data_IF_406982846262
#
_entry.id   IF_406982846262
#
_cell.length_a   1.000
_cell.length_b   1.000
_cell.length_c   1.000
_cell.angle_alpha   90.00
_cell.angle_beta   90.00
_cell.angle_gamma   90.00
#
_symmetry.space_group_name_H-M   'P 1'
#
loop_
_entity.id
_entity.type
_entity.pdbx_description
1 polymer ?
#
# COMPACT_ATOMS: atom_id res chain seq x y z
N UNK A 1 -4.99 -12.17 5.70
CA UNK A 1 -3.65 -11.15 5.22
C UNK A 1 -3.05 -12.00 3.76
N UNK A 2 -3.36 -12.74 3.64
CA UNK A 2 -2.53 -14.06 2.61
C UNK A 2 -2.99 -13.80 1.37
N UNK A 3 -3.89 -12.77 0.94
CA UNK A 3 -4.53 -12.54 -0.46
C UNK A 3 -3.18 -11.70 -1.31
N UNK A 4 -3.22 -10.23 -0.86
CA UNK A 4 -2.28 -9.65 -0.94
C UNK A 4 -1.01 -10.74 -1.46
N UNK A 5 -0.52 -10.86 -0.07
CA UNK A 5 1.12 -11.50 -0.21
C UNK A 5 1.00 -12.96 -1.04
N UNK A 6 0.27 -13.46 -1.08
CA UNK A 6 -0.34 -14.45 -2.49
C UNK A 6 -0.10 -14.30 -3.40
N UNK A 7 -0.37 -12.82 -3.75
CA UNK A 7 -0.69 -12.20 -5.52
C UNK A 7 0.62 -11.81 -5.28
N UNK A 8 1.55 -11.03 -4.92
CA UNK A 8 2.81 -10.17 -4.58
C UNK A 8 3.69 -11.36 -5.00
N UNK A 9 3.58 -12.66 -4.47
CA UNK A 9 4.43 -13.63 -4.74
C UNK A 9 4.55 -13.86 -6.05
N UNK A 10 3.71 -14.00 -6.71
CA UNK A 10 3.02 -14.54 -7.86
C UNK A 10 3.67 -13.51 -9.02
N UNK A 11 3.02 -12.35 -8.73
CA UNK A 11 3.58 -11.19 -9.47
C UNK A 11 4.61 -10.50 -9.39
N UNK A 12 5.29 -10.56 -8.49
CA UNK A 12 6.97 -10.03 -8.21
C UNK A 12 8.07 -10.66 -8.63
N UNK A 13 7.60 -12.09 -8.89
CA UNK A 13 8.76 -12.88 -9.18
C UNK A 13 8.55 -13.12 -10.55
N UNK A 14 9.63 -12.25 -11.26
CA UNK A 14 10.40 -12.78 -12.74
C UNK A 14 11.98 -13.64 -12.60
N UNK A 15 11.41 -15.12 -12.25
CA UNK A 15 12.27 -15.71 -12.72
C UNK A 15 13.09 -15.42 -13.47
N UNK A 16 13.26 -15.03 -14.45
CA UNK A 16 14.28 -15.21 -15.69
C UNK A 16 14.94 -13.64 -15.39
N UNK A 17 14.47 -12.93 -14.75
CA UNK A 17 14.94 -11.45 -14.24
C UNK A 17 15.16 -11.20 -13.06
N UNK A 18 15.64 -11.69 -12.34
CA UNK A 18 15.73 -11.54 -10.40
C UNK A 18 16.40 -9.97 -10.83
N UNK A 19 16.41 -9.08 -11.50
CA UNK A 19 17.06 -8.23 -11.61
C UNK A 19 16.19 -6.76 -12.60
N UNK A 20 14.41 -7.56 -12.50
CA UNK A 20 13.51 -6.86 -12.94
C UNK A 20 13.38 -5.43 -11.91
N UNK A 21 13.37 -4.17 -12.69
CA UNK A 21 13.21 -3.16 -12.43
C UNK A 21 11.74 -2.55 -12.29
N UNK A 22 10.87 -3.34 -12.92
CA UNK A 22 9.28 -3.37 -12.52
C UNK A 22 8.49 -3.99 -11.21
N UNK A 23 7.79 -3.27 -11.09
CA UNK A 23 7.04 -3.37 -10.43
C UNK A 23 5.46 -3.69 -10.72
N UNK A 24 4.94 -4.78 -10.42
CA UNK A 24 3.53 -4.49 -10.69
C UNK A 24 2.35 -3.86 -9.86
N UNK A 25 1.54 -3.40 -10.42
CA UNK A 25 0.83 -2.17 -9.72
C UNK A 25 -0.84 -3.59 -9.86
N UNK A 26 -1.48 -3.30 -8.64
CA UNK A 26 -2.50 -4.42 -8.36
C UNK A 26 -3.90 -3.90 -8.50
N UNK A 27 -4.07 -2.95 -9.24
CA UNK A 27 -4.97 -1.43 -9.28
C UNK A 27 -4.93 -0.14 -8.39
N UNK A 28 -6.66 0.03 -7.69
CA UNK A 28 -6.42 1.06 -7.26
C UNK A 28 -7.09 1.00 -5.82
N UNK A 29 -6.57 2.09 -4.94
CA UNK A 29 -6.38 2.12 -3.81
C UNK A 29 -7.28 3.42 -3.17
N UNK A 30 -8.58 3.23 -2.37
CA UNK A 30 -9.17 4.72 -1.61
C UNK A 30 -9.23 4.59 -0.56
N UNK A 31 -10.09 5.52 -0.25
CA UNK A 31 -10.30 5.58 1.41
C UNK A 31 -10.75 3.81 1.99
N UNK A 32 -11.39 3.35 1.45
CA UNK A 32 -11.56 1.77 1.53
C UNK A 32 -12.26 1.57 0.16
N UNK A 33 -11.18 -0.08 0.47
CA UNK A 33 -11.89 -0.46 -1.22
C UNK A 33 -11.68 -1.95 -0.86
N UNK A 34 -12.66 -2.76 -1.53
CA UNK A 34 -12.53 -3.98 -1.54
C UNK A 34 -11.68 -4.65 -2.09
N UNK A 35 -11.33 -5.77 -1.51
CA UNK A 35 -9.97 -6.56 -1.56
C UNK A 35 -9.80 -7.19 -2.93
N UNK A 36 -10.95 -7.51 -3.82
CA UNK A 36 -11.52 -8.00 -4.84
C UNK A 36 -10.80 -7.05 -5.91
N UNK A 37 -10.61 -5.57 -5.90
CA UNK A 37 -10.50 -4.45 -6.56
C UNK A 37 -8.95 -4.71 -6.67
N UNK A 38 -8.49 -5.18 -5.83
CA UNK A 38 -6.66 -5.08 -6.20
C UNK A 38 -6.28 -6.43 -5.95
N UNK A 39 -7.20 -7.12 -6.72
CA UNK A 39 -6.61 -8.57 -7.00
C UNK A 39 -5.43 -9.36 -8.21
N UNK A 40 -5.47 -8.08 -9.04
CA UNK A 40 -5.05 -8.01 -10.82
C UNK A 40 -4.08 -7.01 -10.86
N UNK A 41 -2.58 -7.55 -11.44
CA UNK A 41 -2.18 -6.56 -11.81
C UNK A 41 -2.85 -5.65 -13.63
N UNK A 42 -2.80 -4.25 -12.74
CA UNK A 42 -3.14 -3.59 -14.12
C UNK A 42 -2.37 -2.25 -14.75
N UNK A 43 -0.88 -2.57 -14.29
CA UNK A 43 -0.30 -1.48 -14.60
C UNK A 43 1.17 -2.42 -14.27
N UNK A 44 2.26 -1.59 -14.67
CA UNK A 44 4.08 -1.91 -14.15
C UNK A 44 4.54 -0.68 -14.33
N UNK A 45 5.56 -0.59 -13.37
CA UNK A 45 5.92 0.74 -13.43
C UNK A 45 7.56 0.59 -12.79
N UNK A 46 8.34 1.52 -13.14
CA UNK A 46 9.88 1.33 -12.83
C UNK A 46 9.93 1.17 -11.20
N UNK A 47 10.86 0.32 -10.58
CA UNK A 47 11.07 0.66 -8.91
C UNK A 47 12.50 1.12 -9.26
N UNK A 48 12.48 2.28 -8.13
CA UNK A 48 13.54 2.95 -7.82
C UNK A 48 15.05 2.20 -7.37
N UNK A 49 15.94 2.75 -8.79
CA UNK A 49 17.08 1.70 -8.36
C UNK A 49 17.62 1.51 -6.77
N UNK A 50 17.47 2.15 -5.60
CA UNK A 50 17.76 2.68 -4.30
C UNK A 50 16.95 1.09 -3.84
N UNK A 51 15.91 1.24 -4.51
CA UNK A 51 14.95 -0.17 -4.20
C UNK A 51 14.83 -0.95 -4.12
N UNK A 52 16.15 -1.56 -5.28
CA UNK A 52 15.68 -2.97 -6.20
C UNK A 52 16.68 -3.51 -4.77
N UNK A 53 16.62 -5.06 -4.90
CA UNK A 53 17.15 -5.85 -3.98
C UNK A 53 17.21 -5.60 -2.48
N UNK A 54 16.17 -4.74 -2.20
CA UNK A 54 15.29 -4.78 -0.67
C UNK A 54 13.93 -5.29 -0.31
N UNK A 55 14.06 -6.60 -1.13
CA UNK A 55 12.64 -7.19 -0.74
C UNK A 55 11.29 -7.08 -2.13
N UNK A 56 10.38 -7.60 -1.40
CA UNK A 56 9.24 -7.46 -2.57
C UNK A 56 8.80 -6.04 -2.46
N UNK A 57 8.26 -5.60 -3.85
CA UNK A 57 7.46 -4.52 -3.49
C UNK A 57 6.15 -4.47 -4.52
N UNK A 58 5.46 -4.04 -4.77
CA UNK A 58 4.25 -3.87 -5.44
C UNK A 58 3.51 -2.12 -5.51
N UNK A 59 2.46 -1.89 -5.83
CA UNK A 59 2.38 -0.37 -6.87
C UNK A 59 0.68 -0.81 -6.35
N UNK A 60 0.01 0.31 -5.76
CA UNK A 60 -1.11 0.49 -6.22
C UNK A 60 -1.46 1.81 -6.72
N UNK A 61 -2.46 2.24 -7.49
CA UNK A 61 -2.72 3.60 -7.80
C UNK A 61 -3.66 4.05 -6.90
N UNK A 62 -3.62 5.72 -6.55
CA UNK A 62 -4.13 6.56 -5.50
C UNK A 62 -5.66 7.05 -6.19
N UNK A 63 -6.97 6.89 -5.46
CA UNK A 63 -8.18 7.71 -5.97
C UNK A 63 -8.17 7.97 -4.54
N UNK A 64 -8.88 9.38 -5.15
CA UNK A 64 -8.80 10.22 -4.41
C UNK A 64 -7.82 11.11 -3.16
N UNK A 65 -8.56 12.12 -2.52
CA UNK A 65 -7.77 13.01 -1.93
C UNK A 65 -7.04 12.29 -0.28
N UNK A 66 -7.47 11.37 0.30
CA UNK A 66 -7.50 10.79 1.73
C UNK A 66 -5.93 11.27 2.36
N UNK A 67 -5.02 11.34 1.17
CA UNK A 67 -3.72 11.37 2.02
C UNK A 67 -2.95 12.67 1.07
N UNK A 68 -3.87 13.57 0.84
CA UNK A 68 -3.17 14.55 0.11
C UNK A 68 -2.05 15.50 1.22
N UNK A 69 -2.29 15.62 1.59
CA UNK A 69 -1.75 16.43 3.13
C UNK A 69 -0.01 15.70 3.70
N UNK A 70 -0.28 14.43 3.10
CA UNK A 70 1.23 13.71 3.06
C UNK A 70 1.50 14.16 1.79
N UNK A 71 1.06 14.59 0.60
CA UNK A 71 1.76 14.92 -0.68
C UNK A 71 1.13 13.76 -1.74
N UNK A 72 0.05 13.14 -1.23
CA UNK A 72 0.41 11.79 -2.30
C UNK A 72 -1.22 12.20 -2.55
N UNK A 73 -1.35 12.46 -3.94
CA UNK A 73 -2.54 13.21 -4.52
C UNK A 73 -3.16 11.76 -5.41
N UNK A 74 -4.71 12.40 -6.35
CA UNK A 74 -5.96 11.06 -6.99
C UNK A 74 -4.07 11.13 -7.88
N UNK A 75 -4.76 9.61 -8.54
CA UNK A 75 -3.79 9.04 -9.90
C UNK A 75 -1.96 8.84 -9.30
N UNK A 76 -1.70 9.37 -8.41
CA UNK A 76 -0.30 8.69 -8.26
C UNK A 76 -0.39 7.43 -7.87
N UNK A 77 1.01 6.74 -8.11
CA UNK A 77 1.27 5.28 -7.68
C UNK A 77 2.04 5.38 -6.46
N UNK A 78 1.60 4.55 -5.53
CA UNK A 78 2.72 4.24 -4.81
C UNK A 78 2.95 3.01 -4.81
N UNK A 79 4.69 2.88 -4.41
CA UNK A 79 4.69 1.70 -4.35
C UNK A 79 5.27 1.32 -2.65
N UNK A 80 5.24 -0.17 -2.65
CA UNK A 80 4.69 -0.64 -1.40
C UNK A 80 5.91 -1.22 -0.70
N UNK A 81 6.58 -1.21 -0.07
CA UNK A 81 7.50 -2.59 0.52
C UNK A 81 6.31 -3.37 0.57
N UNK A 82 6.47 -5.11 0.82
CA UNK A 82 5.85 -6.08 1.31
C UNK A 82 7.04 -6.23 3.05
N UNK A 83 5.99 -5.97 3.83
CA UNK A 83 6.37 -6.16 5.31
C UNK A 83 5.15 -6.01 5.91
N UNK A 84 4.73 -6.68 7.24
CA UNK A 84 4.26 -6.28 8.41
C UNK A 84 4.99 -5.70 9.62
N UNK A 85 5.95 -4.95 8.93
CA UNK A 85 6.47 -4.61 10.31
C UNK A 85 6.62 -3.11 10.10
N UNK A 86 5.61 -2.39 10.49
CA UNK A 86 5.43 -0.89 10.20
C UNK A 86 5.49 0.19 11.76
N UNK A 87 6.35 1.19 11.19
CA UNK A 87 6.30 1.77 12.52
C UNK A 87 5.30 2.50 12.77
N UNK A 88 4.84 3.11 14.20
CA UNK A 88 3.62 4.46 14.22
C UNK A 88 4.02 5.14 13.80
N UNK A 89 3.25 5.91 12.94
CA UNK A 89 3.46 7.50 12.15
C UNK A 89 3.70 7.19 11.14
N UNK A 90 4.23 5.85 10.52
CA UNK A 90 4.30 5.37 9.25
C UNK A 90 3.23 5.24 8.46
N UNK A 91 3.18 5.52 7.04
CA UNK A 91 1.98 5.06 6.16
C UNK A 91 1.97 4.03 5.61
N UNK A 92 0.94 3.16 5.63
CA UNK A 92 0.79 1.53 4.87
C UNK A 92 -0.35 1.51 4.29
N UNK A 93 -0.35 0.32 4.14
CA UNK A 93 -1.82 -0.56 3.11
C UNK A 93 -2.11 -1.43 4.24
N UNK A 94 -2.93 -1.24 4.79
CA UNK A 94 -3.37 -2.31 5.33
C UNK A 94 -4.82 -3.22 5.62
N UNK A 95 -5.45 -3.87 5.91
CA UNK A 95 -6.49 -5.19 5.45
C UNK A 95 -7.06 -4.22 6.49
N UNK A 96 -8.38 -4.14 6.63
CA UNK A 96 -9.37 -4.26 7.58
C UNK A 96 -10.32 -5.20 7.56
N UNK A 97 -10.15 -6.10 8.58
CA UNK A 97 -11.06 -7.71 8.78
C UNK A 97 -11.38 -8.25 7.64
N UNK A 98 -9.85 -8.47 7.12
CA UNK A 98 -9.54 -9.28 5.92
C UNK A 98 -10.27 -8.79 4.75
N UNK A 99 -11.18 -8.29 4.30
CA UNK A 99 -12.19 -7.61 3.46
C UNK A 99 -12.06 -6.20 2.75
N UNK A 100 -11.27 -5.52 3.70
CA UNK A 100 -10.62 -4.39 2.36
C UNK A 100 -9.78 -3.49 2.90
N UNK A 101 -9.03 -2.91 2.13
CA UNK A 101 -8.06 -2.42 2.24
C UNK A 101 -7.99 -0.74 2.19
N UNK A 102 -6.46 -0.46 2.52
CA UNK A 102 -6.89 1.10 2.60
C UNK A 102 -5.58 1.53 2.94
N UNK A 103 -4.89 2.75 2.66
CA UNK A 103 -3.49 3.17 2.45
C UNK A 103 -3.64 4.37 3.79
N UNK A 104 -3.31 4.44 4.54
CA UNK A 104 -3.13 5.67 5.86
C UNK A 104 -2.01 5.41 6.69
N UNK A 105 -2.02 6.77 7.66
CA UNK A 105 -1.02 6.69 8.52
C UNK A 105 -1.12 5.65 9.53
N UNK A 106 -0.68 4.94 10.10
CA UNK A 106 -0.89 3.99 11.31
C UNK A 106 -0.16 4.92 12.77
N UNK A 107 -1.09 5.13 13.95
CA UNK A 107 -0.55 4.81 14.81
C UNK A 107 -1.29 3.68 15.95
N UNK A 108 -0.01 3.17 16.70
CA UNK A 108 0.06 2.13 17.08
C UNK A 108 -0.25 2.59 18.61
N UNK A 109 -1.10 2.08 19.97
CA UNK A 109 -1.36 2.88 20.71
C UNK A 109 -2.14 1.00 21.97
N UNK A 110 -1.10 0.60 22.47
CA UNK A 110 -1.24 -1.18 23.51
C UNK A 110 -2.19 -2.07 22.18
N UNK A 111 -3.86 -2.31 22.44
CA UNK A 111 -4.20 -2.98 21.41
C UNK A 111 -4.87 -2.52 20.33
N UNK A 112 -5.21 -1.37 19.94
CA UNK A 112 -5.63 -0.86 18.84
C UNK A 112 -4.47 -0.12 17.99
N UNK A 113 -5.10 0.40 16.89
CA UNK A 113 -4.37 0.68 16.05
C UNK A 113 -5.48 1.88 15.24
N UNK A 114 -5.02 3.24 15.08
CA UNK A 114 -5.31 4.26 14.72
C UNK A 114 -5.31 4.63 13.30
N UNK A 115 -6.35 4.65 12.41
CA UNK A 115 -5.72 4.58 11.07
C UNK A 115 -6.30 6.05 10.57
N UNK A 116 -5.20 7.04 10.24
CA UNK A 116 -5.30 8.32 10.31
C UNK A 116 -5.45 8.95 8.51
N UNK A 117 -6.00 9.38 8.24
CA UNK A 117 -6.19 9.90 6.82
C UNK A 117 -5.25 11.22 6.85
N UNK A 118 -4.41 11.51 5.88
CA UNK A 118 -3.65 12.90 5.61
C UNK A 118 -4.73 13.55 5.19
N UNK A 119 -5.74 14.03 5.81
CA UNK A 119 -6.96 15.30 5.29
C UNK A 119 -7.32 15.50 6.26
N UNK A 120 -7.78 16.67 6.68
CA UNK A 120 -8.42 16.71 7.64
C UNK A 120 -10.07 17.14 7.50
N UNK A 121 -10.40 16.33 6.53
CA UNK A 121 -12.11 16.63 6.37
C UNK A 121 -11.96 14.79 6.13
N UNK A 122 -10.95 14.24 6.42
CA UNK A 122 -11.50 12.80 7.09
C UNK A 122 -11.00 12.52 8.34
N UNK A 123 -12.27 11.36 9.02
CA UNK A 123 -11.81 11.27 10.34
C UNK A 123 -11.04 10.32 10.57
N UNK A 124 -10.17 10.19 11.82
CA UNK A 124 -9.79 9.02 12.19
C UNK A 124 -10.43 7.83 12.55
N UNK A 125 -9.69 6.76 12.52
CA UNK A 125 -10.54 5.74 12.73
C UNK A 125 -9.54 4.70 14.08
N UNK A 126 -10.01 4.23 14.64
CA UNK A 126 -10.01 3.46 15.73
C UNK A 126 -10.34 1.89 15.54
N UNK A 127 -9.36 1.05 15.39
CA UNK A 127 -9.78 -0.44 15.64
C UNK A 127 -9.08 -1.47 16.68
N UNK A 128 -9.42 -2.53 17.32
CA UNK A 128 -8.81 -3.29 17.87
C UNK A 128 -7.26 -4.07 16.66
N UNK A 129 -6.90 -4.21 17.50
CA UNK A 129 -5.19 -4.63 16.48
C UNK A 129 -5.23 -5.18 16.03
N UNK A 130 -6.14 -6.74 16.38
CA UNK A 130 -6.65 -7.60 15.29
C UNK A 130 -6.83 -7.82 14.64
N UNK A 131 -8.12 -6.63 14.46
CA UNK A 131 -8.74 -6.31 13.30
C UNK A 131 -8.07 -6.03 11.91
N UNK A 132 -6.50 -5.29 11.88
CA UNK A 132 -5.75 -5.17 11.19
C UNK A 132 -4.71 -5.58 11.02
N UNK A 133 -4.49 -5.77 9.53
CA UNK A 133 -3.04 -6.26 8.87
C UNK A 133 -2.28 -5.94 7.78
N UNK A 134 -1.10 -5.26 8.65
CA UNK A 134 -0.42 -4.46 7.60
C UNK A 134 -0.01 -5.64 6.59
N UNK A 135 0.03 -5.07 4.91
CA UNK A 135 0.43 -5.44 4.08
C UNK A 135 1.46 -4.76 3.54
N UNK A 136 1.92 -3.55 3.74
CA UNK A 136 3.12 -3.15 3.44
C UNK A 136 3.59 -1.24 3.62
N UNK A 137 4.45 -1.65 3.83
CA UNK A 137 5.10 -0.08 4.05
C UNK A 137 4.91 1.15 2.87
N UNK A 138 4.78 1.93 2.66
CA UNK A 138 4.85 2.90 2.10
C UNK A 138 6.46 3.54 1.63
N UNK A 139 7.11 3.59 0.66
CA UNK A 139 8.52 3.72 0.21
C UNK A 139 8.79 4.42 -0.52
N UNK A 140 7.78 4.71 -1.63
CA UNK A 140 8.13 5.37 -2.91
C UNK A 140 6.90 6.03 -3.49
N UNK A 141 7.22 7.04 -4.63
CA UNK A 141 5.95 7.59 -4.87
C UNK A 141 6.22 7.73 -6.62
N UNK A 142 5.31 7.27 -7.50
CA UNK A 142 5.73 7.52 -8.80
C UNK A 142 4.30 8.43 -9.41
N UNK A 143 4.71 9.49 -10.19
CA UNK A 143 3.74 10.18 -10.44
C UNK A 143 4.16 11.11 -12.45
N UNK A 144 3.28 11.11 -13.31
CA UNK A 144 3.38 11.12 -14.19
C UNK A 144 2.54 12.79 -14.55
N UNK A 145 3.07 13.53 -15.44
CA UNK A 145 2.58 14.68 -15.85
C UNK A 145 2.24 14.39 -17.27
N UNK A 146 0.74 14.33 -17.80
CA UNK A 146 0.73 14.79 -19.19
C UNK A 146 0.23 16.00 -19.83
#
# INVERSE_FOLDING_TARGET
MIFLEKYISLGGLDKNNNKSSAVSVLGSIAAGTPIEAIQQEVDRVALPEDLQNNGEHYGLKVNGDSMIEAGIADGDTVIVKKTSNVDSGQIAVVLIDDQEATLKRIRKKGNTIALEAANKNYGTKIYAANRIKIQGKLVSLYRNFH
#
